data_IF_159631425730
#
_entry.id   IF_159631425730
#
_cell.length_a   1.000
_cell.length_b   1.000
_cell.length_c   1.000
_cell.angle_alpha   90.00
_cell.angle_beta   90.00
_cell.angle_gamma   90.00
#
_symmetry.space_group_name_H-M   'P 1'
#
loop_
_entity.id
_entity.type
_entity.pdbx_description
1 polymer ?
#
# COMPACT_ATOMS: atom_id res chain seq x y z
N UNK A 1 -29.97 9.09 -22.42
CA UNK A 1 -29.79 7.91 -22.31
C UNK A 1 -28.83 8.00 -21.07
N UNK A 2 -28.75 7.51 -19.96
CA UNK A 2 -28.41 7.26 -19.12
C UNK A 2 -26.85 6.00 -19.28
N UNK A 3 -25.92 6.92 -19.61
CA UNK A 3 -24.44 6.07 -19.47
C UNK A 3 -24.49 5.00 -18.51
N UNK A 4 -24.16 3.55 -18.60
CA UNK A 4 -23.88 2.81 -17.77
C UNK A 4 -22.61 2.87 -17.05
N UNK A 5 -22.40 3.00 -16.09
CA UNK A 5 -21.04 3.44 -15.30
C UNK A 5 -20.39 1.68 -15.31
N UNK A 6 -19.45 2.39 -15.52
CA UNK A 6 -18.11 1.59 -16.48
C UNK A 6 -17.34 1.22 -14.87
N UNK A 7 -17.20 2.23 -14.13
CA UNK A 7 -15.98 1.67 -13.26
C UNK A 7 -16.39 2.48 -12.33
N UNK A 8 -16.32 1.88 -10.83
CA UNK A 8 -16.33 2.73 -9.74
C UNK A 8 -15.62 2.73 -8.75
N UNK A 9 -15.17 4.33 -8.38
CA UNK A 9 -14.15 4.83 -7.41
C UNK A 9 -14.56 4.05 -5.84
N UNK A 10 -14.28 3.60 -5.64
CA UNK A 10 -14.26 2.50 -3.94
C UNK A 10 -13.20 3.46 -3.14
N UNK A 11 -13.45 4.54 -2.21
CA UNK A 11 -12.95 5.17 -1.37
C UNK A 11 -12.99 5.16 0.06
N UNK A 12 -12.48 4.73 0.89
CA UNK A 12 -12.41 4.57 2.10
C UNK A 12 -11.93 5.81 3.01
N UNK A 13 -13.07 6.11 3.81
CA UNK A 13 -12.31 7.56 4.65
C UNK A 13 -12.49 7.90 6.21
N UNK A 14 -11.59 8.26 7.10
CA UNK A 14 -12.03 8.35 8.08
C UNK A 14 -11.42 9.14 8.99
N UNK A 15 -11.61 10.01 9.45
CA UNK A 15 -11.23 11.44 9.70
C UNK A 15 -10.49 12.32 8.88
N UNK A 16 -10.80 12.42 7.74
CA UNK A 16 -9.77 12.94 6.81
C UNK A 16 -10.67 13.85 5.82
N UNK A 17 -11.38 15.11 6.15
CA UNK A 17 -12.37 15.44 5.14
C UNK A 17 -11.37 16.54 4.20
N UNK A 18 -10.28 17.09 5.04
CA UNK A 18 -9.36 17.91 3.97
C UNK A 18 -8.71 17.04 2.84
N UNK A 19 -8.55 15.83 2.97
CA UNK A 19 -7.51 14.63 1.83
C UNK A 19 -8.96 14.46 1.03
N UNK A 20 -9.91 14.33 1.85
CA UNK A 20 -10.85 13.66 0.55
C UNK A 20 -11.05 14.76 -0.29
N UNK A 21 -11.57 15.98 0.30
CA UNK A 21 -12.00 16.83 -0.39
C UNK A 21 -11.04 17.44 -1.65
N UNK A 22 -9.76 17.09 -1.48
CA UNK A 22 -8.84 16.96 -2.79
C UNK A 22 -8.80 16.09 -3.42
N UNK A 23 -8.90 14.57 -3.01
CA UNK A 23 -9.09 13.68 -3.97
C UNK A 23 -10.67 13.56 -5.04
N UNK A 24 -12.21 14.54 -4.26
CA UNK A 24 -12.56 14.21 -5.01
C UNK A 24 -12.57 15.63 -6.15
N UNK A 25 -11.69 16.93 -5.82
CA UNK A 25 -11.56 17.82 -6.80
C UNK A 25 -11.16 17.46 -8.07
N UNK A 26 -9.52 16.45 -7.57
CA UNK A 26 -8.81 15.48 -8.45
C UNK A 26 -10.13 14.50 -9.42
N UNK A 27 -11.01 14.36 -8.99
CA UNK A 27 -12.18 13.20 -9.62
C UNK A 27 -13.09 14.61 -10.86
N UNK A 28 -13.41 15.68 -10.07
CA UNK A 28 -14.26 16.67 -11.09
C UNK A 28 -13.34 16.87 -12.45
N UNK A 29 -12.15 16.66 -12.33
CA UNK A 29 -11.14 17.24 -13.48
C UNK A 29 -10.59 16.06 -14.67
N UNK A 30 -11.51 14.38 -14.50
CA UNK A 30 -11.10 13.49 -14.75
C UNK A 30 -11.48 13.89 -16.44
N UNK A 31 -10.79 13.39 -17.38
CA UNK A 31 -10.67 13.13 -18.95
C UNK A 31 -11.83 12.58 -19.56
N UNK A 32 -12.28 11.64 -18.84
CA UNK A 32 -13.59 11.04 -19.30
C UNK A 32 -14.92 11.53 -19.40
N UNK A 33 -15.73 11.10 -19.39
CA UNK A 33 -17.05 11.15 -19.31
C UNK A 33 -17.54 10.86 -18.01
N UNK A 34 -18.04 11.91 -17.41
CA UNK A 34 -18.50 11.93 -16.01
C UNK A 34 -19.53 10.74 -15.76
N UNK A 35 -20.44 10.26 -16.75
CA UNK A 35 -21.57 9.49 -16.67
C UNK A 35 -20.77 7.92 -16.52
N UNK A 36 -19.49 7.67 -16.92
CA UNK A 36 -18.92 6.34 -17.12
C UNK A 36 -18.45 6.23 -15.94
N UNK A 37 -18.23 7.16 -14.91
CA UNK A 37 -17.72 6.79 -13.97
C UNK A 37 -19.10 7.53 -12.13
N UNK A 38 -18.58 6.63 -11.10
CA UNK A 38 -19.27 6.71 -9.74
C UNK A 38 -18.00 7.15 -8.87
N UNK A 39 -17.96 7.59 -7.72
CA UNK A 39 -17.60 7.40 -6.53
C UNK A 39 -18.32 7.02 -5.57
N UNK A 40 -17.95 6.09 -4.78
CA UNK A 40 -18.54 4.88 -3.31
C UNK A 40 -17.77 5.54 -2.43
N UNK A 41 -18.05 6.74 -1.61
CA UNK A 41 -17.01 6.92 -0.41
C UNK A 41 -17.65 6.35 1.33
N UNK A 42 -16.97 5.70 1.48
CA UNK A 42 -17.53 4.69 2.80
C UNK A 42 -16.72 5.76 4.15
N UNK A 43 -17.08 6.52 4.68
CA UNK A 43 -17.03 6.89 5.97
C UNK A 43 -17.03 5.72 7.19
N UNK A 44 -15.80 5.25 7.19
CA UNK A 44 -15.94 4.74 8.16
C UNK A 44 -15.92 4.93 9.37
N UNK A 45 -17.16 6.17 10.10
CA UNK A 45 -17.18 5.93 11.46
C UNK A 45 -16.72 7.57 12.06
N UNK A 46 -16.18 8.28 11.24
CA UNK A 46 -15.55 9.89 11.17
C UNK A 46 -16.54 10.44 12.25
N UNK A 47 -15.42 11.12 12.99
CA UNK A 47 -15.78 11.94 14.32
C UNK A 47 -15.50 13.52 14.14
N UNK A 48 -15.04 13.90 13.02
CA UNK A 48 -14.86 15.34 12.54
C UNK A 48 -15.99 15.60 11.51
N UNK A 49 -15.51 16.52 11.01
CA UNK A 49 -17.22 17.44 9.88
C UNK A 49 -17.07 16.49 8.94
N UNK A 50 -16.97 15.49 8.34
CA UNK A 50 -16.23 14.65 7.15
C UNK A 50 -17.63 14.50 6.68
N UNK A 51 -18.43 13.72 7.87
CA UNK A 51 -20.10 13.35 7.23
C UNK A 51 -21.32 14.52 6.92
N UNK A 52 -21.03 15.78 7.77
CA UNK A 52 -21.82 17.08 7.43
C UNK A 52 -21.57 17.81 6.31
N UNK A 53 -19.78 17.73 5.81
CA UNK A 53 -19.24 18.06 4.62
C UNK A 53 -19.65 17.25 3.45
N UNK A 54 -19.67 15.82 3.49
CA UNK A 54 -20.35 15.24 2.24
C UNK A 54 -21.53 14.99 2.11
N UNK A 55 -22.79 15.10 3.11
CA UNK A 55 -23.92 15.95 2.82
C UNK A 55 -24.19 17.14 2.08
N UNK A 56 -23.16 18.46 2.60
CA UNK A 56 -23.08 19.45 1.53
C UNK A 56 -22.60 19.66 0.41
N UNK A 57 -21.76 18.54 0.03
CA UNK A 57 -21.31 18.53 -1.33
C UNK A 57 -21.33 17.21 -1.76
N UNK A 58 -22.70 16.62 -2.14
CA UNK A 58 -22.78 16.01 -2.99
C UNK A 58 -23.04 15.80 -4.65
N UNK A 59 -23.40 17.21 -4.83
CA UNK A 59 -23.18 17.90 -5.99
C UNK A 59 -22.22 17.90 -6.90
N UNK A 60 -22.06 17.05 -7.75
CA UNK A 60 -21.06 16.78 -8.54
C UNK A 60 -21.14 16.20 -9.92
N UNK A 61 -19.88 16.49 -11.15
CA UNK A 61 -20.28 16.00 -12.24
C UNK A 61 -20.65 14.78 -12.89
N UNK A 62 -20.00 13.75 -11.74
CA UNK A 62 -20.66 12.20 -11.58
C UNK A 62 -20.96 11.93 -10.26
N UNK A 63 -21.55 11.07 -10.95
CA UNK A 63 -22.67 10.25 -9.50
C UNK A 63 -21.88 9.58 -8.22
N UNK A 64 -22.20 10.47 -6.81
CA UNK A 64 -21.64 10.12 -5.49
C UNK A 64 -22.40 9.44 -4.74
N UNK A 65 -21.84 8.33 -4.50
CA UNK A 65 -22.59 7.81 -3.36
C UNK A 65 -21.89 7.78 -2.09
N UNK A 66 -22.68 8.24 -1.03
CA UNK A 66 -22.00 8.15 0.35
C UNK A 66 -22.60 7.71 1.32
N UNK A 67 -21.62 6.58 2.00
CA UNK A 67 -21.95 5.52 3.08
C UNK A 67 -21.41 5.93 4.14
N UNK A 68 -21.88 5.76 5.48
CA UNK A 68 -21.36 5.98 6.70
C UNK A 68 -21.02 4.52 7.05
N UNK A 69 -21.26 3.84 7.90
CA UNK A 69 -20.54 2.40 8.86
C UNK A 69 -20.15 3.03 10.11
N UNK A 70 -20.19 2.25 11.15
CA UNK A 70 -19.55 1.88 12.38
C UNK A 70 -18.44 1.81 12.00
N UNK A 71 -17.24 2.27 12.53
CA UNK A 71 -15.98 2.11 12.38
C UNK A 71 -14.97 0.70 12.23
N UNK A 72 -15.27 -0.04 10.96
CA UNK A 72 -14.32 -1.45 11.19
C UNK A 72 -13.10 -1.37 10.60
N UNK A 73 -12.36 -0.66 10.16
CA UNK A 73 -11.10 -0.65 9.20
C UNK A 73 -11.16 -0.30 7.34
N UNK A 74 -10.07 -0.47 6.95
CA UNK A 74 -9.67 -0.70 5.37
C UNK A 74 -10.49 -1.84 4.87
N UNK A 75 -10.22 -2.67 5.21
CA UNK A 75 -10.96 -3.78 5.01
C UNK A 75 -12.34 -4.19 4.38
N UNK A 76 -13.06 -3.46 5.84
CA UNK A 76 -14.52 -3.59 5.89
C UNK A 76 -15.76 -2.68 5.15
N UNK A 77 -14.44 -1.24 4.92
CA UNK A 77 -15.20 -0.04 4.09
C UNK A 77 -14.80 -0.28 2.86
N UNK A 78 -13.88 -0.69 2.31
CA UNK A 78 -13.51 -0.81 0.83
C UNK A 78 -15.07 -2.05 0.70
N UNK A 79 -15.15 -3.42 1.21
CA UNK A 79 -16.03 -4.35 0.89
C UNK A 79 -17.48 -3.71 1.04
N UNK A 80 -17.76 -3.07 2.23
CA UNK A 80 -18.90 -2.20 1.96
C UNK A 80 -19.06 -1.17 0.16
N UNK A 81 -18.23 -0.71 -0.14
CA UNK A 81 -18.06 0.22 -1.41
C UNK A 81 -17.85 -0.94 -2.68
N UNK A 82 -17.67 -1.81 -2.41
CA UNK A 82 -17.67 -2.62 -3.50
C UNK A 82 -19.26 -3.59 -3.79
N UNK A 83 -19.39 -3.81 -2.41
CA UNK A 83 -21.06 -4.12 -2.71
C UNK A 83 -22.17 -3.47 -3.18
N UNK A 84 -21.63 -1.57 -2.62
CA UNK A 84 -22.69 -0.71 -3.30
C UNK A 84 -22.23 0.06 -4.88
N UNK A 85 -21.32 -0.59 -5.09
CA UNK A 85 -20.26 0.35 -6.66
C UNK A 85 -21.37 -0.51 -8.05
N UNK A 86 -21.32 -0.18 -8.65
CA UNK A 86 -22.55 -0.49 -9.77
C UNK A 86 -21.34 -0.63 -11.08
N UNK A 87 -20.06 0.16 -11.43
CA UNK A 87 -19.19 -0.36 -12.52
C UNK A 87 -19.15 -1.71 -12.54
N UNK A 88 -18.87 -2.07 -13.83
CA UNK A 88 -18.12 -3.51 -14.04
C UNK A 88 -16.75 -3.78 -13.62
N UNK A 89 -15.92 -2.68 -13.31
CA UNK A 89 -14.89 -2.44 -12.77
C UNK A 89 -14.81 -1.76 -11.57
N UNK A 90 -13.88 -1.79 -10.32
CA UNK A 90 -13.94 -1.33 -9.36
C UNK A 90 -12.20 -0.42 -9.47
N UNK A 91 -12.31 0.58 -9.36
CA UNK A 91 -11.03 1.45 -8.55
C UNK A 91 -11.01 1.80 -7.17
N UNK A 92 -10.01 0.98 -6.75
CA UNK A 92 -9.25 1.35 -5.50
C UNK A 92 -8.77 2.79 -5.58
N UNK A 93 -9.46 3.80 -4.50
CA UNK A 93 -8.53 4.96 -4.02
C UNK A 93 -8.61 5.06 -3.15
N UNK A 94 -7.10 5.41 -2.20
CA UNK A 94 -7.21 6.04 -1.07
C UNK A 94 -7.61 7.64 -0.62
N UNK A 95 -7.83 8.09 0.06
CA UNK A 95 -8.15 9.48 0.44
C UNK A 95 -7.14 10.49 0.60
N UNK A 96 -5.75 10.15 0.46
CA UNK A 96 -4.48 11.10 0.47
C UNK A 96 -3.98 10.36 -1.10
N UNK A 97 -4.73 10.14 -2.22
CA UNK A 97 -4.00 9.93 -3.33
C UNK A 97 -5.25 10.99 -4.47
N UNK A 98 -4.36 12.07 -4.76
CA UNK A 98 -5.03 12.99 -5.80
C UNK A 98 -4.82 12.43 -6.93
N UNK A 99 -5.86 12.13 -8.13
CA UNK A 99 -6.15 11.56 -9.02
C UNK A 99 -5.79 12.76 -10.25
N UNK A 100 -4.32 12.42 -11.04
CA UNK A 100 -4.44 13.07 -12.01
C UNK A 100 -5.82 12.84 -12.97
N UNK A 101 -5.83 13.52 -14.18
CA UNK A 101 -7.10 14.11 -15.24
C UNK A 101 -6.97 12.56 -15.75
N UNK A 102 -5.79 11.60 -16.42
CA UNK A 102 -5.90 10.56 -17.12
C UNK A 102 -6.12 9.35 -16.01
N UNK A 103 -6.04 9.55 -14.81
CA UNK A 103 -6.36 8.46 -14.09
C UNK A 103 -7.54 6.85 -14.34
N UNK A 104 -8.61 7.38 -14.09
CA UNK A 104 -9.94 7.23 -14.23
C UNK A 104 -9.64 6.10 -15.95
N UNK A 105 -9.23 7.37 -17.63
CA UNK A 105 -9.45 6.89 -18.47
C UNK A 105 -8.41 5.51 -18.59
N UNK A 106 -7.21 5.82 -18.01
CA UNK A 106 -6.01 5.18 -18.01
C UNK A 106 -6.31 3.43 -17.49
N UNK A 107 -6.74 3.33 -16.34
CA UNK A 107 -7.33 2.29 -15.56
C UNK A 107 -8.86 1.97 -17.04
N UNK A 108 -9.44 2.58 -17.31
CA UNK A 108 -10.22 1.77 -18.35
C UNK A 108 -9.94 1.07 -19.81
N UNK A 109 -8.67 1.86 -20.07
CA UNK A 109 -7.74 1.64 -21.13
C UNK A 109 -7.50 0.36 -21.11
N UNK A 110 -7.27 0.18 -19.52
CA UNK A 110 -6.26 -1.37 -19.89
C UNK A 110 -7.17 -2.71 -19.74
N UNK A 111 -8.46 -2.09 -18.94
CA UNK A 111 -9.88 -3.21 -18.78
C UNK A 111 -10.07 -3.42 -20.22
N UNK A 112 -10.63 -2.59 -21.28
CA UNK A 112 -10.62 -2.81 -22.92
C UNK A 112 -9.71 -3.66 -23.73
N UNK A 113 -8.16 -3.40 -23.27
CA UNK A 113 -7.55 -4.23 -23.55
C UNK A 113 -7.57 -5.72 -23.16
N UNK A 114 -7.42 -5.88 -21.62
CA UNK A 114 -7.85 -7.48 -20.83
C UNK A 114 -8.88 -7.25 -19.77
N UNK A 115 -9.35 -8.11 -19.69
CA UNK A 115 -10.31 -8.23 -18.38
C UNK A 115 -9.85 -9.21 -17.17
N UNK A 116 -9.22 -10.08 -17.45
CA UNK A 116 -8.68 -10.84 -16.06
C UNK A 116 -7.02 -10.03 -15.76
N UNK A 117 -7.45 -9.13 -15.43
CA UNK A 117 -6.08 -7.90 -15.10
C UNK A 117 -6.72 -7.18 -13.81
N UNK A 118 -5.61 -7.13 -13.03
CA UNK A 118 -5.42 -6.45 -12.08
C UNK A 118 -4.70 -5.15 -12.58
N UNK A 119 -4.76 -3.44 -12.90
CA UNK A 119 -4.01 -2.69 -13.06
C UNK A 119 -4.07 -1.85 -12.01
N UNK A 120 -2.27 -1.70 -11.51
CA UNK A 120 -1.86 -0.99 -10.56
C UNK A 120 -1.60 0.47 -11.30
N UNK A 121 -1.78 1.95 -10.85
CA UNK A 121 -1.23 2.82 -11.03
C UNK A 121 -0.08 3.45 -9.86
N UNK A 122 0.69 3.73 -10.15
CA UNK A 122 1.88 4.21 -9.41
C UNK A 122 0.94 5.66 -8.49
N UNK A 123 1.52 5.50 -7.04
CA UNK A 123 0.99 6.28 -6.30
C UNK A 123 1.96 7.82 -5.97
N UNK A 124 2.36 8.23 -7.15
CA UNK A 124 3.43 9.30 -7.75
C UNK A 124 3.66 10.31 -6.32
N UNK A 125 5.10 10.30 -6.49
CA UNK A 125 5.56 11.19 -5.67
C UNK A 125 5.13 12.83 -6.11
N UNK A 126 5.32 13.92 -4.41
CA UNK A 126 5.12 15.08 -4.16
C UNK A 126 6.41 15.36 -5.01
N UNK A 127 6.87 16.72 -5.01
CA UNK A 127 7.97 17.56 -5.32
C UNK A 127 8.65 17.65 -3.92
N UNK A 128 7.78 17.16 -3.09
CA UNK A 128 8.62 17.68 -1.67
C UNK A 128 8.11 16.74 -0.64
N UNK A 129 8.29 15.91 0.44
CA UNK A 129 7.97 15.50 1.84
C UNK A 129 8.82 16.10 3.14
N UNK A 130 7.97 16.64 3.96
CA UNK A 130 8.92 17.45 5.05
C UNK A 130 8.96 15.95 6.25
N UNK A 131 8.30 15.05 6.33
CA UNK A 131 9.11 13.69 6.72
C UNK A 131 10.16 12.81 6.02
N UNK A 132 11.27 12.59 6.33
CA UNK A 132 12.49 11.80 6.05
C UNK A 132 12.13 10.31 5.67
N UNK A 133 11.39 9.73 6.65
CA UNK A 133 10.93 8.35 6.20
C UNK A 133 9.73 8.45 5.04
N UNK A 134 8.69 9.30 5.15
CA UNK A 134 8.12 9.27 4.22
C UNK A 134 8.75 9.47 2.82
N UNK A 135 9.46 10.69 2.67
CA UNK A 135 10.31 10.67 1.89
C UNK A 135 10.75 9.52 1.11
N UNK A 136 11.47 8.94 2.03
CA UNK A 136 12.24 7.42 1.82
C UNK A 136 11.51 6.18 1.31
N UNK A 137 10.27 5.73 2.04
CA UNK A 137 9.10 4.92 1.56
C UNK A 137 9.02 5.40 0.74
N UNK A 138 8.72 6.61 -0.06
CA UNK A 138 8.01 6.89 -1.39
C UNK A 138 9.29 7.05 -2.19
N UNK A 139 10.50 7.36 -2.35
CA UNK A 139 11.24 6.69 -3.06
C UNK A 139 11.52 5.35 -3.19
N UNK A 140 11.16 4.36 -2.43
CA UNK A 140 11.17 3.07 -2.56
C UNK A 140 10.27 2.76 -3.74
N UNK A 141 9.09 3.29 -3.71
CA UNK A 141 8.23 3.39 -4.39
C UNK A 141 8.23 3.98 -5.70
N UNK A 142 9.17 4.95 -5.73
CA UNK A 142 9.63 4.85 -7.45
C UNK A 142 10.70 4.32 -7.91
N UNK A 143 11.87 3.84 -7.10
CA UNK A 143 12.23 2.75 -7.64
C UNK A 143 11.64 1.49 -7.94
N UNK A 144 10.50 1.04 -7.20
CA UNK A 144 9.97 -0.08 -7.92
C UNK A 144 9.23 0.25 -9.22
N UNK A 145 8.36 1.59 -9.53
CA UNK A 145 8.69 1.76 -10.64
C UNK A 145 9.04 1.36 -11.58
N UNK A 146 10.40 2.27 -11.58
CA UNK A 146 11.04 2.23 -12.49
C UNK A 146 11.74 0.86 -13.08
N UNK A 147 11.77 0.02 -12.15
CA UNK A 147 12.24 -1.44 -12.19
C UNK A 147 11.00 -2.69 -12.87
N UNK A 148 9.57 -1.86 -12.45
CA UNK A 148 8.96 -2.51 -13.37
C UNK A 148 8.73 -2.04 -14.73
N UNK A 149 9.05 -0.88 -14.90
CA UNK A 149 9.18 0.03 -16.69
C UNK A 149 10.19 -0.51 -17.52
N UNK A 150 11.26 -0.96 -16.68
CA UNK A 150 12.55 -1.75 -16.86
C UNK A 150 12.17 -3.45 -17.96
N UNK A 151 11.12 -3.75 -16.97
CA UNK A 151 11.19 -5.05 -17.08
C UNK A 151 11.97 -6.16 -15.98
N UNK A 152 12.66 -5.56 -14.89
CA UNK A 152 13.26 -5.78 -14.11
C UNK A 152 12.56 -6.69 -13.25
N UNK A 153 11.48 -6.09 -13.02
CA UNK A 153 10.50 -6.51 -12.11
C UNK A 153 9.42 -6.57 -12.74
N UNK A 154 8.59 -7.68 -12.47
CA UNK A 154 7.08 -7.91 -13.17
C UNK A 154 5.96 -7.94 -11.68
N UNK A 155 5.13 -7.12 -12.25
CA UNK A 155 4.18 -6.26 -11.06
C UNK A 155 3.30 -8.28 -11.00
N UNK A 156 3.15 -8.06 -9.35
CA UNK A 156 2.70 -9.21 -8.52
C UNK A 156 1.71 -9.23 -8.20
N UNK A 157 0.97 -9.73 -7.20
CA UNK A 157 0.11 -9.77 -6.40
C UNK A 157 0.65 -8.70 -4.51
N UNK A 158 2.09 -8.94 -4.44
CA UNK A 158 2.62 -7.70 -3.91
C UNK A 158 2.39 -6.23 -3.93
N UNK A 159 2.03 -5.83 -4.91
CA UNK A 159 1.96 -4.89 -5.71
C UNK A 159 0.77 -4.20 -5.84
N UNK A 160 -0.46 -5.14 -5.34
CA UNK A 160 -1.70 -5.11 -5.28
C UNK A 160 -1.80 -3.68 -4.29
N UNK A 161 -1.45 -2.42 -4.91
CA UNK A 161 -1.64 -0.99 -3.70
C UNK A 161 -3.14 -0.69 -4.12
N UNK A 162 -4.17 -1.04 -3.17
CA UNK A 162 -5.44 -0.25 -3.02
C UNK A 162 -5.81 1.07 -3.01
N UNK A 163 -4.45 1.60 -2.79
CA UNK A 163 -4.30 3.21 -3.12
C UNK A 163 -4.66 3.73 -4.50
N UNK A 164 -4.60 3.05 -5.76
CA UNK A 164 -4.38 3.15 -6.79
C UNK A 164 -4.68 1.95 -7.36
N UNK A 165 -5.76 0.95 -7.40
CA UNK A 165 -5.05 -0.51 -8.26
C UNK A 165 -6.93 -0.63 -8.40
N UNK A 166 -7.46 -1.04 -9.98
CA UNK A 166 -8.54 -1.52 -10.44
C UNK A 166 -8.49 -2.78 -10.98
N UNK A 167 -9.98 -3.64 -11.00
CA UNK A 167 -9.95 -4.74 -10.79
C UNK A 167 -11.42 -5.08 -11.38
N UNK A 168 -11.72 -6.05 -12.32
CA UNK A 168 -13.40 -6.51 -12.51
C UNK A 168 -13.81 -6.88 -11.18
N UNK A 169 -14.69 -6.06 -11.02
CA UNK A 169 -16.00 -6.33 -9.73
C UNK A 169 -15.97 -7.80 -9.20
N UNK A 170 -16.32 -8.32 -10.13
CA UNK A 170 -17.06 -10.40 -10.09
C UNK A 170 -15.64 -11.28 -10.10
N UNK A 171 -14.13 -10.14 -9.94
CA UNK A 171 -12.98 -11.18 -9.46
C UNK A 171 -12.36 -11.00 -8.26
N UNK A 172 -13.13 -9.72 -7.84
CA UNK A 172 -13.07 -9.52 -6.04
C UNK A 172 -14.12 -10.24 -5.70
N UNK A 173 -14.99 -10.16 -6.02
CA UNK A 173 -16.67 -11.36 -5.19
C UNK A 173 -16.22 -12.80 -5.44
N UNK A 174 -15.73 -13.22 -6.32
CA UNK A 174 -15.42 -14.45 -6.71
C UNK A 174 -14.06 -15.04 -5.80
N UNK A 175 -13.00 -14.00 -5.12
CA UNK A 175 -12.04 -14.28 -4.24
C UNK A 175 -12.85 -13.79 -2.96
N UNK A 176 -14.14 -13.38 -2.60
CA UNK A 176 -14.35 -13.68 -1.31
C UNK A 176 -14.18 -12.09 -0.80
N UNK A 177 -13.66 -11.34 -1.88
CA UNK A 177 -13.40 -9.70 -1.47
C UNK A 177 -12.44 -9.28 -0.05
N UNK A 178 -12.24 -8.40 0.97
CA UNK A 178 -11.18 -8.12 1.65
C UNK A 178 -11.22 -9.27 2.95
N UNK A 179 -10.63 -9.59 3.20
CA UNK A 179 -10.52 -10.19 4.80
C UNK A 179 -10.73 -9.26 6.11
N UNK A 180 -11.73 -8.70 6.72
CA UNK A 180 -11.12 -7.67 7.77
C UNK A 180 -10.78 -8.36 8.94
N UNK A 181 -10.13 -9.17 9.03
CA UNK A 181 -8.98 -10.14 10.07
C UNK A 181 -7.76 -9.45 9.54
N UNK A 182 -7.45 -8.89 8.52
CA UNK A 182 -6.52 -7.94 8.63
C UNK A 182 -6.02 -6.41 8.01
N UNK A 183 -5.92 -6.25 9.69
CA UNK A 183 -5.83 -4.86 9.52
C UNK A 183 -4.81 -3.92 8.72
N UNK A 184 -3.94 -4.60 8.23
CA UNK A 184 -3.11 -4.14 7.40
C UNK A 184 -2.76 -4.81 6.85
N UNK A 185 -2.25 -4.93 5.41
CA UNK A 185 -1.80 -5.81 3.71
C UNK A 185 -3.11 -6.70 3.57
N UNK A 186 -4.11 -6.07 3.83
CA UNK A 186 -5.34 -6.57 3.68
C UNK A 186 -5.41 -6.71 1.79
N UNK A 187 -4.82 -5.74 1.47
CA UNK A 187 -4.83 -5.54 -0.37
C UNK A 187 -3.90 -7.02 -0.64
N UNK A 188 -2.64 -7.03 -0.28
CA UNK A 188 -1.69 -7.99 -0.60
C UNK A 188 -2.30 -9.56 -0.27
N UNK A 189 -2.94 -9.56 1.15
CA UNK A 189 -3.79 -10.86 0.89
C UNK A 189 -4.75 -11.30 -0.01
N UNK A 190 -5.22 -9.89 -0.60
CA UNK A 190 -6.60 -10.30 -1.34
C UNK A 190 -6.21 -10.18 -2.92
N UNK A 191 -5.00 -9.64 -3.12
CA UNK A 191 -4.01 -9.57 -4.28
C UNK A 191 -3.80 -11.21 -4.58
N UNK A 192 -2.99 -11.78 -3.29
CA UNK A 192 -2.82 -13.23 -3.16
C UNK A 192 -3.61 -14.58 -3.78
N UNK A 193 -4.95 -14.07 -3.12
CA UNK A 193 -6.52 -14.85 -3.84
C UNK A 193 -6.60 -14.82 -4.99
N UNK A 194 -6.60 -13.12 -5.38
CA UNK A 194 -6.79 -13.31 -7.09
C UNK A 194 -5.72 -13.41 -7.68
N UNK A 195 -4.40 -13.94 -7.53
CA UNK A 195 -3.06 -14.36 -8.06
C UNK A 195 -3.53 -15.68 -8.34
N UNK A 196 -3.88 -16.77 -7.29
CA UNK A 196 -4.05 -18.10 -7.20
C UNK A 196 -5.27 -18.46 -8.58
N UNK A 197 -6.38 -17.60 -8.76
CA UNK A 197 -7.88 -17.65 -9.42
C UNK A 197 -6.82 -17.21 -10.58
N UNK A 198 -5.47 -17.15 -11.19
CA UNK A 198 -5.41 -17.04 -12.50
C UNK A 198 -5.02 -15.39 -13.02
N UNK A 199 -5.33 -14.65 -12.05
CA UNK A 199 -5.48 -12.92 -12.30
C UNK A 199 -3.96 -12.47 -12.76
N UNK A 200 -3.79 -12.12 -14.47
CA UNK A 200 -2.33 -11.08 -13.95
C UNK A 200 -2.66 -10.03 -13.41
N UNK A 201 -0.91 -9.40 -13.14
CA UNK A 201 -1.20 -7.64 -12.74
C UNK A 201 -0.40 -6.89 -13.89
N UNK A 202 -0.91 -5.75 -14.23
CA UNK A 202 -0.14 -5.00 -14.93
C UNK A 202 0.19 -3.42 -14.04
N UNK A 203 1.14 -2.81 -14.37
CA UNK A 203 1.79 -1.63 -13.93
C UNK A 203 1.31 -0.68 -15.40
N UNK A 204 0.59 0.06 -15.02
CA UNK A 204 0.43 1.08 -15.98
C UNK A 204 0.79 2.58 -15.40
N UNK A 205 1.92 3.31 -15.74
CA UNK A 205 2.29 4.21 -15.30
C UNK A 205 1.80 5.76 -15.54
N UNK A 206 0.78 5.60 -16.41
CA UNK A 206 -0.03 6.66 -16.60
C UNK A 206 -1.46 6.62 -16.14
N UNK A 207 -1.72 5.62 -15.19
CA UNK A 207 -2.89 5.76 -14.28
C UNK A 207 -2.09 6.84 -12.96
N UNK A 208 -1.73 8.04 -12.82
CA UNK A 208 -1.30 8.16 -12.13
C UNK A 208 -1.87 9.04 -11.01
N UNK A 209 -1.51 8.69 -10.12
CA UNK A 209 -2.61 9.76 -8.51
C UNK A 209 -1.19 10.07 -7.72
N UNK A 210 -1.23 11.56 -7.31
CA UNK A 210 0.03 11.76 -6.40
C UNK A 210 -0.64 11.65 -4.68
N UNK A 211 0.16 11.28 -4.42
CA UNK A 211 0.17 10.50 -2.85
C UNK A 211 0.59 11.87 -2.02
N UNK A 212 -0.51 11.98 -1.69
CA UNK A 212 0.22 13.33 -0.44
C UNK A 212 0.12 12.40 1.24
N UNK A 213 0.82 11.68 0.61
CA UNK A 213 1.55 10.66 2.71
C UNK A 213 2.00 11.59 3.42
N UNK A 214 1.19 11.56 4.82
CA UNK A 214 1.65 12.09 5.68
C UNK A 214 1.64 11.33 7.14
N UNK A 215 2.85 10.99 7.65
CA UNK A 215 2.63 10.02 8.91
C UNK A 215 3.41 10.22 9.94
N UNK A 216 3.01 10.34 11.05
CA UNK A 216 3.81 10.46 12.62
C UNK A 216 5.17 9.14 12.28
N UNK A 217 6.14 9.24 12.70
CA UNK A 217 7.16 8.48 13.01
C UNK A 217 7.06 7.15 13.25
N UNK A 218 5.97 7.47 14.87
CA UNK A 218 5.64 6.05 15.35
C UNK A 218 4.45 5.18 15.07
N UNK A 219 3.60 6.21 13.83
CA UNK A 219 2.48 4.85 13.30
C UNK A 219 3.98 4.25 11.50
N UNK A 220 4.46 5.26 11.02
CA UNK A 220 5.24 4.19 10.33
C UNK A 220 6.09 3.38 10.80
N UNK A 221 6.34 3.46 12.24
CA UNK A 221 7.44 2.63 12.53
C UNK A 221 6.39 1.03 12.78
N UNK A 222 5.69 1.35 13.71
CA UNK A 222 4.51 0.27 13.97
C UNK A 222 3.89 -0.28 12.19
N UNK A 223 4.07 0.66 11.18
CA UNK A 223 3.49 0.11 9.97
C UNK A 223 4.21 -1.39 9.52
N UNK A 224 5.95 -1.06 9.95
CA UNK A 224 6.62 -1.92 9.31
C UNK A 224 6.69 -3.12 10.65
N UNK A 225 6.77 -3.05 11.93
CA UNK A 225 6.26 -4.01 12.53
C UNK A 225 5.15 -5.00 11.90
N UNK A 226 4.51 -4.07 11.81
CA UNK A 226 3.19 -4.92 11.29
C UNK A 226 3.42 -5.69 9.60
N UNK A 227 3.59 -5.37 9.17
CA UNK A 227 4.17 -5.72 7.49
C UNK A 227 5.42 -6.76 8.28
N UNK A 228 6.28 -7.18 8.97
CA UNK A 228 6.91 -8.11 9.09
C UNK A 228 6.47 -9.24 10.01
N UNK A 229 5.16 -8.96 10.80
CA UNK A 229 4.69 -10.14 10.92
C UNK A 229 3.42 -10.75 10.00
N UNK A 230 2.77 -9.59 8.92
CA UNK A 230 1.84 -10.15 7.90
C UNK A 230 2.17 -10.91 6.80
N UNK A 231 3.57 -10.35 6.88
CA UNK A 231 4.33 -11.43 5.36
C UNK A 231 4.39 -12.77 5.78
N UNK A 232 4.51 -12.70 7.22
CA UNK A 232 4.88 -14.21 7.65
C UNK A 232 3.82 -14.81 7.54
N UNK A 233 2.65 -14.15 7.73
CA UNK A 233 1.44 -15.06 7.83
C UNK A 233 0.78 -15.37 6.48
N UNK A 234 1.17 -14.14 5.23
CA UNK A 234 0.55 -14.11 3.91
C UNK A 234 1.89 -15.40 2.85
N UNK A 235 2.99 -15.48 3.28
CA UNK A 235 3.75 -16.12 2.20
C UNK A 235 3.76 -17.13 3.31
N UNK A 236 3.34 -17.66 4.23
CA UNK A 236 3.09 -18.81 5.16
C UNK A 236 2.10 -19.58 4.81
N UNK A 237 0.97 -19.37 4.08
CA UNK A 237 -0.36 -20.00 3.29
C UNK A 237 0.22 -20.36 1.84
N UNK A 238 1.34 -19.77 1.01
CA UNK A 238 1.95 -20.05 0.14
C UNK A 238 2.42 -21.55 0.17
N UNK A 239 3.04 -21.57 1.44
CA UNK A 239 3.95 -22.82 1.97
C UNK A 239 5.37 -22.54 2.56
N UNK A 240 6.01 -23.74 3.09
CA UNK A 240 7.04 -23.44 4.24
C UNK A 240 8.36 -22.77 3.22
N UNK A 241 8.26 -23.55 1.71
CA UNK A 241 9.70 -23.32 1.09
C UNK A 241 9.24 -21.84 0.68
N UNK A 242 8.33 -21.57 0.56
CA UNK A 242 8.11 -20.14 -0.22
C UNK A 242 8.00 -18.93 0.60
N UNK A 243 7.90 -19.60 1.91
CA UNK A 243 8.05 -18.23 2.92
C UNK A 243 9.71 -18.20 3.32
N UNK A 244 10.06 -19.18 3.19
CA UNK A 244 11.58 -19.09 3.79
C UNK A 244 12.44 -18.06 2.43
N UNK A 245 12.32 -18.86 1.18
CA UNK A 245 12.96 -18.47 0.30
C UNK A 245 12.93 -17.00 0.14
N UNK A 246 11.86 -16.50 0.15
CA UNK A 246 10.88 -15.09 0.13
C UNK A 246 11.61 -14.57 1.13
N UNK A 247 11.45 -14.62 2.16
CA UNK A 247 12.59 -14.19 3.04
C UNK A 247 13.79 -14.03 3.01
N UNK A 248 14.73 -15.28 3.06
CA UNK A 248 15.81 -15.24 3.11
C UNK A 248 16.20 -14.47 1.92
N UNK A 249 15.66 -14.35 0.78
CA UNK A 249 16.10 -13.00 -0.68
C UNK A 249 15.94 -11.67 -0.19
N UNK A 250 15.02 -11.11 0.90
CA UNK A 250 14.48 -10.19 1.39
C UNK A 250 16.03 -9.76 2.21
N UNK A 251 16.15 -10.97 3.16
CA UNK A 251 17.22 -10.83 4.47
C UNK A 251 18.65 -10.63 3.37
N UNK A 252 18.98 -11.64 2.70
CA UNK A 252 20.21 -11.09 1.34
C UNK A 252 20.06 -9.49 0.90
N UNK A 253 19.22 -9.19 0.47
CA UNK A 253 19.37 -7.78 0.18
C UNK A 253 19.62 -6.72 1.26
N UNK A 254 19.29 -6.45 2.46
CA UNK A 254 19.62 -5.36 3.00
C UNK A 254 21.41 -5.21 3.45
N UNK A 255 21.88 -3.63 3.44
CA UNK A 255 22.96 -3.20 3.48
C UNK A 255 24.04 -4.13 5.23
N UNK A 256 25.15 -4.07 4.87
CA UNK A 256 25.60 -4.68 5.72
C UNK A 256 25.52 -4.28 7.25
N UNK A 257 25.63 -3.02 6.92
CA UNK A 257 25.66 -2.38 9.10
C UNK A 257 24.06 -2.81 9.16
N UNK A 258 23.66 -2.62 8.64
CA UNK A 258 22.00 -2.76 8.90
C UNK A 258 21.57 -4.01 9.35
N UNK A 259 22.09 -5.16 8.60
CA UNK A 259 22.16 -6.42 8.44
C UNK A 259 22.92 -6.88 9.89
N UNK A 260 24.53 -6.50 10.42
CA UNK A 260 24.70 -6.98 11.41
C UNK A 260 23.82 -6.32 12.77
N UNK A 261 23.46 -4.70 12.54
CA UNK A 261 22.60 -4.12 14.09
C UNK A 261 21.56 -5.28 13.80
N UNK A 262 20.77 -5.87 12.99
CA UNK A 262 19.00 -6.80 13.31
C UNK A 262 19.82 -7.32 14.15
N UNK A 263 20.81 -8.56 13.76
CA UNK A 263 20.72 -10.05 13.66
C UNK A 263 21.51 -9.43 15.66
N UNK A 264 22.04 -8.53 16.17
CA UNK A 264 22.69 -8.07 17.21
C UNK A 264 21.33 -7.67 18.41
N UNK A 265 20.20 -7.15 17.93
CA UNK A 265 18.83 -6.84 18.05
C UNK A 265 17.65 -7.55 18.20
N UNK A 266 17.70 -8.04 17.17
CA UNK A 266 16.19 -9.24 16.81
C UNK A 266 15.66 -10.04 18.33
N UNK A 267 16.57 -10.62 19.16
CA UNK A 267 16.50 -11.49 20.05
C UNK A 267 16.49 -10.73 21.58
N UNK A 268 16.91 -9.25 21.56
CA UNK A 268 17.28 -8.39 22.66
C UNK A 268 16.44 -7.84 22.90
N UNK A 269 15.49 -7.22 23.43
CA UNK A 269 14.24 -6.52 23.46
C UNK A 269 14.83 -5.24 24.18
N UNK A 270 16.16 -5.01 24.98
CA UNK A 270 16.47 -3.96 25.73
C UNK A 270 17.43 -3.35 24.08
N UNK A 271 18.20 -4.12 23.78
CA UNK A 271 19.06 -3.48 22.52
C UNK A 271 18.50 -3.05 21.06
N UNK A 272 17.20 -3.66 21.07
CA UNK A 272 16.61 -3.41 20.07
C UNK A 272 15.76 -1.92 20.33
N UNK A 273 15.11 -1.42 21.33
CA UNK A 273 14.88 -0.34 22.24
C UNK A 273 15.75 0.80 22.10
N UNK A 274 17.05 0.62 22.38
CA UNK A 274 18.16 1.43 22.35
C UNK A 274 18.52 2.04 21.46
N UNK A 275 18.63 0.54 20.54
CA UNK A 275 18.98 1.11 18.86
C UNK A 275 17.52 1.84 18.13
N UNK A 276 16.70 1.49 18.71
CA UNK A 276 15.43 2.21 17.57
C UNK A 276 15.46 3.57 18.58
N UNK A 277 15.50 3.67 19.44
CA UNK A 277 15.60 5.47 20.50
C UNK A 277 16.64 5.86 19.59
N UNK A 278 18.10 5.79 19.47
CA UNK A 278 18.84 5.82 18.88
C UNK A 278 18.71 6.79 17.52
N UNK A 279 18.02 5.79 16.54
CA UNK A 279 18.03 5.91 15.30
C UNK A 279 16.52 7.13 15.42
N UNK A 280 15.79 6.79 16.30
CA UNK A 280 14.71 8.29 16.56
C UNK A 280 15.04 9.66 16.64
N UNK A 281 16.16 9.45 17.56
CA UNK A 281 16.38 11.30 18.07
C UNK A 281 17.51 11.57 17.15
N UNK A 282 18.22 10.51 16.31
CA UNK A 282 18.62 11.24 15.28
C UNK A 282 17.92 11.71 13.49
N UNK A 283 16.83 10.85 13.73
CA UNK A 283 16.18 11.39 12.33
C UNK A 283 15.48 12.98 13.06
N UNK A 284 14.55 12.96 13.99
CA UNK A 284 13.88 14.34 14.36
C UNK A 284 15.15 15.49 14.56
N UNK A 285 16.82 15.45 15.16
CA UNK A 285 17.87 16.08 15.26
C UNK A 285 18.01 16.41 13.61
N UNK A 286 18.13 15.50 13.25
CA UNK A 286 18.77 15.21 11.57
C UNK A 286 17.78 16.47 10.90
N UNK A 287 16.25 16.08 10.59
CA UNK A 287 15.56 16.43 10.26
C UNK A 287 15.53 17.98 10.37
N UNK A 288 16.00 18.74 11.64
CA UNK A 288 16.32 20.03 11.74
C UNK A 288 17.71 20.35 11.52
N UNK A 289 18.59 19.43 10.78
CA UNK A 289 19.73 20.14 10.55
C UNK A 289 19.69 19.86 8.69
N UNK A 290 18.84 19.34 8.02
CA UNK A 290 18.51 19.66 6.84
C UNK A 290 19.52 18.59 5.99
N UNK A 291 20.15 17.18 6.87
CA UNK A 291 20.99 16.24 6.26
C UNK A 291 20.62 14.63 5.28
N UNK A 292 20.35 15.24 4.40
CA UNK A 292 18.84 14.23 3.48
C UNK A 292 19.68 12.63 3.21
N UNK A 293 20.99 12.76 2.91
CA UNK A 293 22.05 11.24 2.49
C UNK A 293 21.94 10.49 4.06
N UNK A 294 22.10 11.08 4.93
CA UNK A 294 22.47 10.27 6.31
C UNK A 294 20.83 9.56 6.90
N UNK A 295 19.84 10.59 6.54
CA UNK A 295 18.36 10.58 7.20
C UNK A 295 18.01 8.83 5.98
N UNK A 296 18.25 8.62 4.67
CA UNK A 296 17.86 6.95 4.35
C UNK A 296 18.70 5.90 4.58
N UNK A 297 19.59 5.92 5.20
CA UNK A 297 20.49 4.75 5.81
C UNK A 297 19.57 4.91 7.19
N UNK A 298 19.21 5.42 7.88
CA UNK A 298 19.02 5.67 9.55
C UNK A 298 17.01 5.00 9.30
N UNK A 299 16.82 5.44 8.01
CA UNK A 299 15.02 5.04 7.85
C UNK A 299 15.82 3.95 7.83
N UNK A 300 16.36 3.10 6.58
CA UNK A 300 16.45 2.11 6.14
C UNK A 300 17.13 1.05 7.64
N UNK A 301 17.52 1.29 8.28
CA UNK A 301 17.91 0.74 9.29
C UNK A 301 16.75 0.38 10.63
N UNK A 302 16.33 1.99 11.05
CA UNK A 302 15.02 1.65 11.87
C UNK A 302 14.00 0.62 10.85
N UNK A 303 13.45 1.04 9.71
CA UNK A 303 12.52 0.32 9.09
C UNK A 303 12.71 -1.23 9.22
N UNK A 304 14.18 -1.86 9.03
CA UNK A 304 14.65 -3.26 8.92
C UNK A 304 14.70 -3.23 10.82
N UNK A 305 15.06 -2.68 11.77
CA UNK A 305 15.15 -3.44 13.29
C UNK A 305 13.29 -3.25 13.37
N UNK A 306 12.14 -2.76 13.08
CA UNK A 306 11.23 -3.30 13.14
C UNK A 306 10.64 -4.30 12.41
N UNK A 307 10.84 -4.66 11.47
CA UNK A 307 10.25 -5.53 10.38
C UNK A 307 10.72 -6.68 10.97
N UNK A 308 12.28 -6.89 11.13
CA UNK A 308 12.57 -7.84 11.14
C UNK A 308 12.34 -8.78 12.83
N UNK A 309 12.80 -7.76 13.64
CA UNK A 309 11.18 -8.43 15.18
C UNK A 309 10.39 -9.17 14.74
N UNK A 310 9.34 -8.10 14.26
CA UNK A 310 8.71 -8.56 14.15
C UNK A 310 8.02 -10.14 13.43
N UNK A 311 8.76 -10.45 12.01
CA UNK A 311 8.86 -11.42 11.15
C UNK A 311 9.83 -12.29 12.06
N UNK A 312 10.45 -12.24 13.27
CA UNK A 312 11.72 -13.16 13.60
C UNK A 312 10.48 -13.47 14.60
N UNK A 313 9.67 -12.95 15.53
CA UNK A 313 9.18 -13.27 16.81
C UNK A 313 7.77 -14.30 16.22
N UNK A 314 7.49 -13.72 14.68
CA UNK A 314 6.40 -14.65 14.19
C UNK A 314 7.05 -15.47 14.00
N UNK A 315 7.81 -16.24 13.35
CA UNK A 315 8.70 -17.54 12.97
C UNK A 315 8.89 -18.35 13.85
N UNK A 316 9.42 -17.59 14.98
CA UNK A 316 9.90 -18.15 16.01
C UNK A 316 11.35 -18.69 15.84
N UNK A 317 12.40 -19.26 16.87
CA UNK A 317 13.95 -18.89 16.38
C UNK A 317 14.15 -20.11 15.89
N UNK A 318 13.95 -21.35 15.33
CA UNK A 318 14.15 -22.03 14.26
C UNK A 318 14.05 -21.32 12.97
N UNK A 319 12.92 -21.21 12.67
CA UNK A 319 13.03 -20.97 11.30
C UNK A 319 12.84 -19.59 10.49
N UNK A 320 13.15 -18.71 11.66
CA UNK A 320 13.99 -17.34 11.56
C UNK A 320 15.50 -17.82 11.62
N UNK A 321 16.19 -18.47 11.81
CA UNK A 321 17.68 -19.14 11.81
C UNK A 321 17.97 -19.76 10.64
N UNK A 322 16.54 -20.49 10.37
CA UNK A 322 16.55 -20.81 8.35
C UNK A 322 16.62 -19.49 7.81
N UNK A 323 15.78 -18.84 7.87
CA UNK A 323 15.81 -17.64 6.89
C UNK A 323 17.42 -16.97 6.99
N UNK A 324 17.77 -16.60 7.90
CA UNK A 324 18.77 -15.61 8.19
C UNK A 324 20.33 -16.77 7.73
N UNK A 325 19.87 -17.54 7.76
CA UNK A 325 21.40 -18.62 7.21
C UNK A 325 21.23 -18.52 5.68
N UNK A 326 20.03 -19.02 4.87
CA UNK A 326 19.75 -18.96 3.68
C UNK A 326 19.44 -17.74 3.11
N UNK A 327 19.58 -17.00 3.38
CA UNK A 327 20.03 -15.24 3.01
C UNK A 327 21.31 -14.99 3.33
N UNK A 328 21.78 -15.53 3.93
CA UNK A 328 23.54 -15.39 4.19
C UNK A 328 24.14 -15.91 3.12
N UNK A 329 23.70 -16.99 3.04
CA UNK A 329 24.10 -17.90 1.22
C UNK A 329 23.98 -17.23 0.30
N UNK A 330 22.70 -16.79 0.17
CA UNK A 330 22.55 -15.84 -1.28
C UNK A 330 23.32 -14.63 -1.17
N UNK A 331 23.29 -13.43 -0.04
CA UNK A 331 24.53 -13.23 -0.07
C UNK A 331 26.00 -13.09 -0.71
N UNK A 332 26.40 -14.17 0.00
CA UNK A 332 27.60 -14.70 -0.45
C UNK A 332 27.95 -14.93 -1.74
N UNK A 333 26.91 -15.39 -2.25
CA UNK A 333 26.57 -15.81 -3.51
C UNK A 333 26.50 -15.15 -4.72
N UNK A 334 25.97 -13.64 -4.56
CA UNK A 334 26.51 -12.73 -5.19
C UNK A 334 25.19 -12.40 -5.69
N UNK A 335 24.42 -13.64 -5.52
CA UNK A 335 22.57 -13.11 -5.70
C UNK A 335 21.67 -11.66 -5.50
N UNK A 336 21.18 -11.31 -6.27
CA UNK A 336 20.80 -9.71 -6.83
C UNK A 336 19.76 -9.75 -6.49
#
# INVERSE_FOLDING_TARGET
MTQDVRISIVLPTFNRRSRLERVLSGLDRQSVDPGCFEAVIVDDGSTDDTQAWLARNDIRRYRVTAIRQTNGGPAKARNTGIEAARGQFVLFLDDDVEPTAELVAEHLRCHELETDVVVIGPLASLPHYPQPWVAWEQAKLEAQYVAMLRGDWEPSFRQFWTGNASVAKAHVLAAGGFDPGFLRAEDVELGRRMHERGLKFRFNPKARGLHHAERSLSAWEKMHQSYGALEVQIFGALGEEELIDTLAHNWSRIHSLTHWLVRRCVWHPMRHAAACLALRNWLELGAAAKRPIAANAVCGALANLNYWRASAKALGEERAGQVFARGDALRLAGVK
#
